data_IF_812180275189
#
_entry.id   IF_812180275189
#
_cell.length_a   1.000
_cell.length_b   1.000
_cell.length_c   1.000
_cell.angle_alpha   90.00
_cell.angle_beta   90.00
_cell.angle_gamma   90.00
#
_symmetry.space_group_name_H-M   'P 1'
#
loop_
_entity.id
_entity.type
_entity.pdbx_description
1 polymer ?
#
# COMPACT_ATOMS: atom_id res chain seq x y z
N UNK A 1 -7.21 -4.31 -9.15
CA UNK A 1 -5.67 -4.16 -8.03
C UNK A 1 -5.39 -5.57 -7.94
N UNK A 2 -4.18 -5.20 -7.62
CA UNK A 2 -3.36 -6.58 -7.71
C UNK A 2 -2.62 -6.30 -5.65
N UNK A 3 -2.53 -7.28 -4.67
CA UNK A 3 -1.89 -6.95 -3.88
C UNK A 3 -0.49 -7.83 -3.55
N UNK A 4 0.42 -7.25 -3.23
CA UNK A 4 1.40 -8.57 -3.34
C UNK A 4 1.77 -7.66 -1.89
N UNK A 5 2.16 -9.30 -1.52
CA UNK A 5 2.53 -9.39 0.10
C UNK A 5 3.85 -9.79 0.21
N UNK A 6 4.71 -8.76 0.78
CA UNK A 6 6.30 -8.89 1.27
C UNK A 6 6.60 -9.66 2.45
N UNK A 7 7.58 -10.44 2.36
CA UNK A 7 7.97 -11.07 3.67
C UNK A 7 9.23 -9.79 4.17
N UNK A 8 9.37 -9.62 5.67
CA UNK A 8 10.30 -8.43 6.35
C UNK A 8 10.30 -9.60 7.45
N UNK A 9 11.14 -10.38 7.94
CA UNK A 9 11.34 -11.61 8.65
C UNK A 9 9.87 -12.08 8.90
N UNK A 10 9.33 -11.72 10.14
CA UNK A 10 7.67 -12.43 10.41
C UNK A 10 6.85 -11.53 10.00
N UNK A 11 6.96 -10.28 9.87
CA UNK A 11 5.98 -9.49 8.81
C UNK A 11 5.66 -9.66 7.95
N UNK A 12 4.53 -9.55 7.52
CA UNK A 12 3.43 -9.48 6.44
C UNK A 12 3.37 -8.16 5.88
N UNK A 13 3.45 -7.23 4.82
CA UNK A 13 3.90 -6.20 4.89
C UNK A 13 2.95 -6.10 3.44
N UNK A 14 1.66 -5.58 2.96
CA UNK A 14 1.01 -5.57 1.83
C UNK A 14 0.81 -4.57 1.44
N UNK A 15 1.29 -4.70 -0.09
CA UNK A 15 1.40 -3.65 -1.19
C UNK A 15 0.39 -3.56 -2.27
N UNK A 16 -0.08 -2.53 -2.58
CA UNK A 16 -1.47 -2.70 -3.91
C UNK A 16 -0.92 -1.90 -4.85
N UNK A 17 -0.57 -2.39 -5.81
CA UNK A 17 -0.32 -1.92 -7.10
C UNK A 17 -1.58 -1.58 -7.97
N UNK A 18 -1.70 -0.47 -7.93
CA UNK A 18 -2.86 0.14 -9.54
C UNK A 18 -2.88 -0.19 -10.91
N UNK A 19 -3.34 0.16 -11.87
CA UNK A 19 -3.23 -0.26 -13.02
C UNK A 19 -2.07 1.04 -13.35
N UNK A 20 -1.53 -0.05 -14.26
CA UNK A 20 0.32 0.23 -15.55
C UNK A 20 1.12 0.47 -14.07
N UNK A 21 1.33 -0.19 -13.27
CA UNK A 21 2.27 0.00 -12.17
C UNK A 21 3.06 -1.41 -12.51
N UNK A 22 3.83 -1.38 -12.18
CA UNK A 22 4.98 -2.72 -12.46
C UNK A 22 5.31 -3.06 -11.15
N UNK A 23 5.71 -4.48 -11.04
CA UNK A 23 5.79 -5.40 -9.91
C UNK A 23 7.20 -6.04 -9.63
N UNK A 24 8.41 -5.52 -10.37
CA UNK A 24 9.27 -6.15 -10.52
C UNK A 24 9.74 -6.93 -9.16
N UNK A 25 9.91 -8.41 -9.91
CA UNK A 25 10.61 -9.30 -9.11
C UNK A 25 12.47 -9.61 -9.26
N UNK A 26 13.07 -8.52 -8.85
CA UNK A 26 14.46 -8.39 -9.32
C UNK A 26 15.12 -9.79 -8.22
N UNK A 27 14.43 -10.47 -7.56
CA UNK A 27 15.45 -11.64 -7.12
C UNK A 27 15.94 -12.68 -8.07
N UNK A 28 17.28 -12.50 -8.32
CA UNK A 28 17.57 -13.83 -9.37
C UNK A 28 17.99 -15.24 -7.79
N UNK A 29 17.53 -15.07 -7.34
CA UNK A 29 17.51 -16.40 -6.11
C UNK A 29 15.84 -16.68 -5.89
N UNK A 30 15.87 -17.56 -6.41
CA UNK A 30 14.33 -18.06 -5.62
C UNK A 30 14.23 -17.97 -4.46
N UNK A 31 15.08 -18.31 -3.55
CA UNK A 31 15.12 -18.47 -2.35
C UNK A 31 14.91 -16.95 -1.99
N UNK A 32 15.09 -16.38 -2.05
CA UNK A 32 14.77 -15.03 -1.81
C UNK A 32 13.53 -14.31 -1.91
N UNK A 33 12.53 -14.88 -3.27
CA UNK A 33 11.55 -14.86 -3.21
C UNK A 33 10.34 -14.92 -2.71
N UNK A 34 10.17 -13.68 -1.37
CA UNK A 34 9.35 -13.87 -0.44
C UNK A 34 8.29 -12.77 -0.51
N UNK A 35 7.80 -13.28 -2.02
CA UNK A 35 6.62 -12.61 -2.53
C UNK A 35 5.59 -13.71 -3.05
N UNK A 36 3.69 -12.97 -2.70
CA UNK A 36 2.48 -13.49 -2.68
C UNK A 36 1.93 -12.42 -3.34
N UNK A 37 1.49 -12.58 -4.53
CA UNK A 37 0.64 -12.23 -5.21
C UNK A 37 -0.99 -12.78 -5.31
N UNK A 38 -1.50 -11.53 -5.06
CA UNK A 38 -2.81 -12.25 -4.94
C UNK A 38 -3.76 -11.16 -5.82
N UNK A 39 -4.99 -11.24 -6.34
CA UNK A 39 -6.19 -10.41 -6.68
C UNK A 39 -6.74 -9.38 -5.68
N UNK A 40 -6.60 -8.39 -5.57
CA UNK A 40 -7.20 -7.47 -4.72
C UNK A 40 -8.70 -6.91 -5.07
N UNK A 41 -8.90 -7.37 -6.44
CA UNK A 41 -10.59 -6.78 -7.46
C UNK A 41 -10.98 -8.30 -7.95
N UNK A 42 -11.84 -7.75 -8.34
CA UNK A 42 -12.80 -8.92 -9.24
C UNK A 42 -11.81 -9.60 -10.04
N UNK A 43 -11.13 -8.99 -11.13
CA UNK A 43 -10.22 -9.71 -12.27
C UNK A 43 -8.91 -8.60 -12.61
N UNK A 44 -8.27 -8.74 -12.63
CA UNK A 44 -6.87 -8.54 -12.99
C UNK A 44 -6.36 -9.03 -13.99
N UNK A 45 -5.76 -8.13 -14.96
CA UNK A 45 -4.67 -8.33 -16.18
C UNK A 45 -3.62 -8.01 -15.40
N UNK A 46 -2.90 -8.84 -15.92
CA UNK A 46 -1.35 -8.73 -16.03
C UNK A 46 -0.35 -9.10 -17.03
N UNK A 47 0.29 -8.42 -17.95
CA UNK A 47 1.34 -8.54 -18.62
C UNK A 47 2.87 -9.20 -17.30
N UNK A 48 3.21 -10.28 -17.94
CA UNK A 48 4.63 -11.09 -17.81
C UNK A 48 5.29 -10.86 -19.01
N UNK A 49 6.24 -10.05 -18.37
CA UNK A 49 7.69 -9.55 -19.15
C UNK A 49 8.87 -10.57 -18.44
N UNK A 50 9.39 -11.12 -19.41
CA UNK A 50 10.59 -12.03 -19.30
C UNK A 50 12.12 -11.49 -18.79
N UNK A 51 12.88 -11.73 -18.26
CA UNK A 51 13.92 -10.94 -17.36
C UNK A 51 15.23 -10.44 -18.85
N UNK A 52 15.50 -11.41 -19.79
CA UNK A 52 15.91 -10.96 -20.86
C UNK A 52 15.18 -9.93 -21.87
N UNK A 53 13.68 -9.89 -21.91
CA UNK A 53 13.07 -9.02 -22.74
C UNK A 53 12.94 -7.24 -21.89
N UNK A 54 12.63 -7.53 -20.39
CA UNK A 54 12.84 -6.71 -19.42
C UNK A 54 14.30 -5.78 -19.56
N UNK A 55 15.41 -6.36 -19.43
CA UNK A 55 16.59 -5.95 -20.40
C UNK A 55 17.07 -4.99 -21.37
N UNK A 56 16.35 -5.55 -22.59
CA UNK A 56 16.06 -5.14 -23.69
C UNK A 56 15.47 -3.71 -23.58
N UNK A 57 14.31 -3.71 -23.05
CA UNK A 57 13.39 -2.40 -23.17
C UNK A 57 14.23 -1.57 -22.60
N UNK A 58 14.75 -1.78 -20.97
CA UNK A 58 15.49 -0.84 -20.04
C UNK A 58 16.83 0.15 -20.56
N UNK A 59 17.38 -0.91 -22.02
CA UNK A 59 18.09 -0.80 -23.07
C UNK A 59 17.98 0.04 -24.01
N UNK A 60 16.81 -0.34 -24.26
CA UNK A 60 16.39 0.31 -25.69
C UNK A 60 15.47 1.60 -25.23
N UNK A 61 15.27 1.82 -24.34
CA UNK A 61 14.33 3.53 -24.12
C UNK A 61 14.79 3.89 -22.63
N UNK A 62 15.28 5.33 -22.51
CA UNK A 62 15.19 6.28 -21.48
C UNK A 62 13.71 5.97 -20.52
N UNK A 63 12.46 6.61 -21.63
CA UNK A 63 11.15 6.61 -21.06
C UNK A 63 10.93 5.42 -20.05
N UNK A 64 11.28 4.33 -21.02
CA UNK A 64 10.44 3.03 -20.10
C UNK A 64 11.65 2.73 -19.22
N UNK A 65 12.94 3.20 -18.51
CA UNK A 65 13.66 3.26 -17.36
C UNK A 65 13.07 3.79 -16.37
N UNK A 66 12.82 5.25 -16.87
CA UNK A 66 12.05 6.26 -15.53
C UNK A 66 11.19 6.12 -15.37
N UNK A 67 9.95 5.03 -15.76
CA UNK A 67 8.23 4.67 -15.67
C UNK A 67 9.09 3.22 -14.44
N UNK A 68 10.26 2.46 -14.85
CA UNK A 68 10.37 1.56 -14.05
C UNK A 68 11.05 2.17 -12.37
N UNK A 69 11.77 3.34 -12.57
CA UNK A 69 12.58 3.77 -11.12
C UNK A 69 11.84 4.55 -10.59
N UNK A 70 10.25 5.49 -11.44
CA UNK A 70 9.67 6.09 -10.72
C UNK A 70 8.98 5.33 -9.84
N UNK A 71 8.60 3.94 -10.01
CA UNK A 71 7.83 2.87 -9.54
C UNK A 71 8.32 2.68 -8.03
N UNK A 72 10.01 2.20 -8.30
CA UNK A 72 10.34 1.91 -7.26
C UNK A 72 10.80 2.76 -6.33
N UNK A 73 10.91 4.16 -6.93
CA UNK A 73 11.32 5.16 -5.88
C UNK A 73 9.75 5.45 -4.84
N UNK A 74 8.83 5.34 -5.92
CA UNK A 74 7.50 5.35 -5.09
C UNK A 74 7.14 4.32 -4.27
N UNK A 75 7.67 3.23 -4.21
CA UNK A 75 7.54 2.01 -3.00
C UNK A 75 8.48 2.28 -2.09
N UNK A 76 10.11 2.27 -2.30
CA UNK A 76 10.78 2.55 -1.10
C UNK A 76 10.30 4.02 -0.85
N UNK A 77 9.72 4.64 -0.76
CA UNK A 77 9.19 6.04 -0.04
C UNK A 77 8.55 5.80 0.46
N UNK A 78 7.29 5.18 0.38
CA UNK A 78 6.11 4.40 0.78
C UNK A 78 6.80 3.58 1.87
N UNK A 79 7.59 2.46 1.62
CA UNK A 79 8.19 1.54 2.53
C UNK A 79 9.12 2.50 3.99
N UNK A 80 9.73 3.58 3.27
CA UNK A 80 10.46 4.29 4.38
C UNK A 80 9.22 4.93 5.19
N UNK A 81 8.47 5.31 4.84
CA UNK A 81 7.27 6.03 5.72
C UNK A 81 6.20 5.17 6.64
N UNK A 82 6.21 3.56 5.66
CA UNK A 82 5.63 2.83 7.01
C UNK A 82 6.23 2.61 7.93
N UNK A 83 7.91 2.57 7.81
CA UNK A 83 8.79 1.93 8.81
C UNK A 83 9.01 2.56 9.96
N UNK A 84 8.51 3.80 9.79
CA UNK A 84 8.57 4.75 11.14
C UNK A 84 6.99 4.80 11.86
N UNK A 85 6.05 4.30 11.09
CA UNK A 85 4.60 4.69 11.69
C UNK A 85 4.87 2.65 12.73
N UNK A 86 5.73 1.81 12.05
CA UNK A 86 5.81 0.75 13.03
C UNK A 86 6.33 0.51 14.36
N UNK A 87 7.36 1.57 14.22
CA UNK A 87 8.19 2.10 15.62
C UNK A 87 7.67 2.74 16.18
N UNK A 88 6.59 3.72 15.82
CA UNK A 88 5.52 4.81 16.35
C UNK A 88 4.80 3.95 17.46
N UNK A 89 4.80 4.64 19.02
CA UNK A 89 4.35 4.32 20.46
C UNK A 89 3.16 4.71 20.29
N UNK A 90 2.30 5.80 19.64
CA UNK A 90 0.88 6.47 19.09
C UNK A 90 0.53 5.59 18.37
N UNK A 91 0.02 4.41 18.70
CA UNK A 91 -0.82 3.62 17.70
C UNK A 91 -2.09 4.43 17.54
N UNK A 92 -2.57 5.69 17.73
CA UNK A 92 -3.78 6.31 17.02
C UNK A 92 -3.46 6.91 15.61
N UNK A 93 -1.90 7.44 16.34
CA UNK A 93 -1.33 8.40 14.98
C UNK A 93 -0.75 7.47 14.09
N UNK A 94 0.05 6.29 14.19
CA UNK A 94 0.20 5.56 13.67
C UNK A 94 -0.70 4.87 12.27
N UNK A 95 -1.84 4.11 12.77
CA UNK A 95 -3.33 3.96 12.31
C UNK A 95 -3.35 4.95 11.30
N UNK A 96 -3.54 6.28 11.76
CA UNK A 96 -3.99 7.25 10.94
C UNK A 96 -3.35 7.87 9.97
N UNK A 97 -1.82 7.68 10.07
CA UNK A 97 -0.74 8.01 8.85
C UNK A 97 -0.65 6.59 8.43
N UNK A 98 -0.70 5.56 8.83
CA UNK A 98 -0.60 4.35 8.36
C UNK A 98 -1.98 4.17 7.03
N UNK A 99 -3.18 4.69 7.58
CA UNK A 99 -4.22 4.18 6.44
C UNK A 99 -3.87 5.33 5.50
N UNK A 100 -3.55 6.77 5.87
CA UNK A 100 -3.23 8.09 5.30
C UNK A 100 -1.83 7.38 3.70
N UNK A 101 -0.99 6.86 4.42
CA UNK A 101 -0.27 6.47 3.27
C UNK A 101 -0.44 5.40 2.49
N UNK A 102 -1.36 4.33 2.46
CA UNK A 102 -1.71 3.76 1.76
C UNK A 102 -3.28 3.81 0.79
N UNK A 103 -3.70 5.10 1.29
CA UNK A 103 -4.53 6.13 0.54
C UNK A 103 -4.05 6.92 -0.61
N UNK A 104 -2.61 7.15 -0.47
CA UNK A 104 -2.37 8.24 -1.45
C UNK A 104 -1.24 7.06 -2.39
N UNK A 105 -0.94 5.79 -1.68
CA UNK A 105 -0.24 5.08 -2.70
C UNK A 105 -1.22 4.00 -3.92
N UNK A 106 -2.17 3.93 -3.04
CA UNK A 106 -2.82 3.27 -4.24
C UNK A 106 -4.15 4.20 -4.94
N UNK A 107 -4.14 5.68 -4.59
CA UNK A 107 -4.59 6.86 -5.13
C UNK A 107 -6.47 6.65 -6.16
N UNK A 108 -6.63 5.63 -5.02
CA UNK A 108 -7.97 4.60 -5.77
C UNK A 108 -9.52 6.14 -4.91
N UNK A 109 -10.20 6.51 -5.60
CA UNK A 109 -11.27 7.70 -5.17
C UNK A 109 -12.81 6.97 -5.57
N UNK A 110 -13.30 7.01 -4.56
CA UNK A 110 -14.74 7.09 -4.77
C UNK A 110 -15.44 8.30 -5.52
N UNK A 111 -16.66 8.12 -6.20
CA UNK A 111 -17.50 8.73 -6.95
C UNK A 111 -17.96 10.42 -6.03
N UNK A 112 -17.01 9.95 -4.34
CA UNK A 112 -17.56 11.73 -4.11
C UNK A 112 -15.84 11.91 -3.69
N UNK A 113 -14.87 11.72 -4.38
CA UNK A 113 -13.75 12.09 -4.04
C UNK A 113 -13.18 11.39 -2.79
N UNK A 114 -13.21 10.67 -2.35
CA UNK A 114 -12.78 9.71 -0.64
C UNK A 114 -11.98 8.96 -1.30
N UNK A 115 -10.56 8.98 -1.04
CA UNK A 115 -9.66 7.26 -1.33
C UNK A 115 -10.29 6.44 0.09
N UNK A 116 -10.50 5.16 -1.04
CA UNK A 116 -10.54 3.63 -0.90
C UNK A 116 -9.74 2.75 -0.79
N UNK A 117 -9.67 2.22 0.75
CA UNK A 117 -8.95 1.24 0.98
C UNK A 117 -9.15 0.28 0.71
N UNK A 118 -8.06 -1.08 0.00
CA UNK A 118 -8.69 -2.12 -0.42
C UNK A 118 -9.36 -2.95 1.11
N UNK A 119 -10.20 -3.96 0.54
CA UNK A 119 -11.13 -4.69 1.40
C UNK A 119 -10.28 -5.87 2.28
N UNK A 120 -8.95 -5.90 1.97
CA UNK A 120 -7.97 -6.84 2.29
C UNK A 120 -7.08 -6.16 3.18
N UNK A 121 -7.11 -5.06 3.50
CA UNK A 121 -6.11 -4.07 4.73
C UNK A 121 -7.21 -3.84 5.64
N UNK A 122 -7.83 -5.32 6.40
CA UNK A 122 -8.64 -5.50 7.39
C UNK A 122 -7.89 -4.80 8.94
N UNK A 123 -8.58 -4.99 9.96
CA UNK A 123 -8.03 -4.73 11.13
C UNK A 123 -7.08 -5.89 11.04
N UNK A 124 -7.12 -7.34 10.84
CA UNK A 124 -6.06 -8.15 11.40
C UNK A 124 -4.24 -7.95 10.75
N UNK A 125 -4.63 -7.06 9.31
CA UNK A 125 -3.41 -6.66 8.52
C UNK A 125 -2.82 -5.90 9.26
N UNK A 126 -4.13 -4.79 9.71
CA UNK A 126 -3.37 -3.59 10.22
C UNK A 126 -2.51 -3.99 12.01
N UNK A 127 -3.46 -4.93 12.15
CA UNK A 127 -2.87 -4.95 13.44
C UNK A 127 -0.99 -6.19 13.61
N UNK A 128 -1.05 -6.41 12.24
CA UNK A 128 -0.25 -7.20 12.20
C UNK A 128 1.43 -6.26 11.28
N UNK A 129 0.67 -5.36 10.74
CA UNK A 129 1.84 -4.12 9.73
C UNK A 129 2.21 -3.40 11.06
N UNK A 130 1.32 -2.94 12.10
CA UNK A 130 1.11 -2.12 13.17
C UNK A 130 2.28 -2.63 14.81
N UNK A 131 2.15 -3.92 14.79
CA UNK A 131 2.68 -4.78 16.13
C UNK A 131 2.08 -4.26 17.19
N UNK A 132 0.28 -4.64 16.97
CA UNK A 132 -0.39 -4.48 18.17
C UNK A 132 -1.68 -5.53 17.96
N UNK A 133 -2.28 -5.55 18.74
CA UNK A 133 -3.71 -6.25 18.72
C UNK A 133 -4.82 -5.83 18.04
N UNK A 134 -5.52 -7.09 17.28
CA UNK A 134 -6.67 -6.33 16.68
C UNK A 134 -7.67 -5.85 17.67
N UNK A 135 -7.51 -5.92 18.68
CA UNK A 135 -8.63 -4.89 19.70
C UNK A 135 -8.46 -3.79 19.67
N UNK A 136 -6.65 -3.49 20.09
CA UNK A 136 -6.46 -2.13 19.91
C UNK A 136 -6.42 -1.22 18.55
N UNK A 137 -6.42 -2.37 17.47
CA UNK A 137 -6.90 -1.53 15.98
C UNK A 137 -8.36 -1.08 16.06
N UNK A 138 -8.86 -1.88 16.18
CA UNK A 138 -10.68 -1.52 16.45
C UNK A 138 -11.38 -0.42 17.29
N UNK A 139 -10.17 -0.44 18.54
CA UNK A 139 -10.79 1.12 19.18
C UNK A 139 -10.27 1.87 18.53
N UNK A 140 -9.29 2.21 17.78
CA UNK A 140 -8.45 3.14 16.98
C UNK A 140 -9.23 3.75 15.80
N UNK A 141 -9.63 2.57 15.14
CA UNK A 141 -10.69 2.58 14.08
C UNK A 141 -11.81 3.63 14.45
N UNK A 142 -12.04 2.99 15.62
CA UNK A 142 -13.90 4.05 16.28
C UNK A 142 -13.52 5.33 16.59
N UNK A 143 -12.17 5.41 17.23
CA UNK A 143 -11.78 7.00 17.40
C UNK A 143 -11.42 7.88 15.95
N UNK A 144 -10.94 7.19 14.91
CA UNK A 144 -10.41 8.09 13.84
C UNK A 144 -11.77 8.81 12.82
N UNK A 145 -13.12 7.24 12.87
CA UNK A 145 -14.64 7.82 12.88
C UNK A 145 -15.06 8.56 13.41
N UNK A 146 -14.99 8.84 14.82
CA UNK A 146 -15.39 9.99 15.65
C UNK A 146 -14.57 11.18 14.95
N UNK A 147 -13.77 11.31 15.15
CA UNK A 147 -12.68 12.42 14.13
C UNK A 147 -13.47 12.50 12.79
N UNK A 148 -14.13 11.79 12.10
CA UNK A 148 -14.41 12.04 10.39
C UNK A 148 -13.07 11.67 9.68
N UNK A 149 -12.22 11.66 9.88
CA UNK A 149 -10.59 10.82 9.14
C UNK A 149 -11.18 9.65 8.70
N UNK A 150 -11.58 8.25 8.93
CA UNK A 150 -11.80 6.98 8.61
C UNK A 150 -13.71 7.63 8.41
N UNK A 151 -13.65 7.28 6.86
CA UNK A 151 -15.54 6.71 6.83
C UNK A 151 -15.54 5.00 6.85
N UNK A 152 -16.70 5.32 6.56
CA UNK A 152 -17.08 3.50 6.57
C UNK A 152 -18.40 3.51 5.56
N UNK A 153 -18.34 2.99 4.77
CA UNK A 153 -19.66 2.48 3.67
C UNK A 153 -19.36 0.90 3.65
N UNK A 154 -20.71 0.24 4.00
CA UNK A 154 -20.87 -1.09 4.04
C UNK A 154 -19.17 -1.46 4.39
N UNK A 155 -18.72 -2.49 3.77
CA UNK A 155 -17.20 -3.37 4.95
C UNK A 155 -16.04 -2.51 4.10
N UNK A 156 -16.26 -1.45 3.76
CA UNK A 156 -14.91 -0.40 2.92
C UNK A 156 -14.81 0.31 3.93
N UNK A 157 -13.70 0.66 4.34
CA UNK A 157 -12.63 1.74 4.67
C UNK A 157 -12.40 3.03 3.52
N UNK A 158 -12.33 4.40 3.79
CA UNK A 158 -12.55 5.22 3.27
C UNK A 158 -11.39 6.53 4.07
N UNK A 159 -10.96 6.94 3.57
CA UNK A 159 -10.11 8.47 3.90
C UNK A 159 -10.96 9.09 3.64
N UNK A 160 -11.17 10.23 4.00
CA UNK A 160 -12.16 11.69 3.77
C UNK A 160 -10.76 12.36 2.61
N UNK A 161 -10.90 12.81 1.77
CA UNK A 161 -10.71 13.63 1.02
C UNK A 161 -9.35 14.84 1.79
N UNK A 162 -9.74 15.80 2.39
CA UNK A 162 -9.84 16.91 3.22
C UNK A 162 -8.57 16.30 4.01
N UNK A 163 -9.02 14.96 4.73
CA UNK A 163 -7.78 14.49 5.52
C UNK A 163 -6.23 13.96 4.88
N UNK A 164 -6.92 13.72 3.79
CA UNK A 164 -5.39 13.58 2.71
C UNK A 164 -4.63 14.83 2.24
N UNK A 165 -5.53 15.37 2.31
CA UNK A 165 -4.86 17.41 1.84
C UNK A 165 -4.31 17.34 2.89
N UNK A 166 -4.52 17.98 3.74
CA UNK A 166 -3.88 17.92 5.20
C UNK A 166 -2.50 17.39 5.20
N UNK A 167 -3.00 16.19 5.31
CA UNK A 167 -1.54 15.55 5.44
C UNK A 167 -0.52 15.10 4.36
N UNK A 168 -0.98 15.37 2.50
CA UNK A 168 0.03 15.72 2.02
C UNK A 168 1.19 17.13 2.56
N UNK A 169 0.37 18.14 2.75
CA UNK A 169 1.47 19.49 3.18
C UNK A 169 2.13 19.27 4.64
N UNK A 170 1.94 18.14 4.92
CA UNK A 170 3.44 17.50 6.19
C UNK A 170 4.00 16.12 5.29
N UNK A 171 3.88 15.80 4.46
CA UNK A 171 4.84 15.24 3.73
C UNK A 171 6.63 16.28 3.02
#
# INVERSE_FOLDING_TARGET
NIEITKLYGDREVPFYKGRGRFFPNFSQNEDLCCERVTVASKIATVLVIKHDVMEKLVRAGKEFCNLVWDDIIEELDFLKSLSQEIGNRNKLEALDRTCRLYAIFIDEKDKHGHYELPRSLNQEKLSKILGTTRVTVNKKIKELRQKRVLLQKERNMRIANKAIEEFKNFL
#
